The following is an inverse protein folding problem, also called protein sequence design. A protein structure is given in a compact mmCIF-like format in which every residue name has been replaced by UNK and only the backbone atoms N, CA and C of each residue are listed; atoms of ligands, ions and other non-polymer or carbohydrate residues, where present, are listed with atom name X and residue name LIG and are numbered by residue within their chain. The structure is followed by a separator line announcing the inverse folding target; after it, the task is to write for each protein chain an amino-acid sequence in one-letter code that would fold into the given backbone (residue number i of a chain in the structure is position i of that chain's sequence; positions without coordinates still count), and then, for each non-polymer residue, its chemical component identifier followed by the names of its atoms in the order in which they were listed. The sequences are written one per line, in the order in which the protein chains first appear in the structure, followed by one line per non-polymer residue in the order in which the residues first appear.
data_IF_917943546295
#
_entry.id   IF_917943546295
#
_cell.length_a   1.000
_cell.length_b   1.000
_cell.length_c   1.000
_cell.angle_alpha   90.00
_cell.angle_beta   90.00
_cell.angle_gamma   90.00
#
_symmetry.space_group_name_H-M   'P 1'
#
loop_
_entity.id
_entity.type
_entity.pdbx_description
1 polymer ?
#
# COMPACT_ATOMS: atom_id res chain seq x y z
N UNK A 1 40.27 -20.81 63.70
CA UNK A 1 39.48 -19.75 62.69
C UNK A 1 39.89 -19.89 61.35
N UNK A 2 38.32 -20.39 60.42
CA UNK A 2 38.51 -20.23 58.82
C UNK A 2 37.01 -21.02 59.02
N UNK A 3 36.48 -19.51 57.95
CA UNK A 3 34.75 -20.09 58.07
C UNK A 3 35.40 -19.61 56.07
N UNK A 4 34.55 -21.03 55.40
CA UNK A 4 35.05 -20.44 54.09
C UNK A 4 34.05 -19.76 53.80
N UNK A 5 34.09 -18.50 52.63
CA UNK A 5 33.28 -17.31 52.24
C UNK A 5 32.77 -18.18 51.05
N UNK A 6 31.30 -18.43 51.20
CA UNK A 6 30.26 -18.09 50.29
C UNK A 6 30.59 -17.72 48.55
N UNK A 7 30.72 -18.52 47.37
CA UNK A 7 31.24 -18.12 46.38
C UNK A 7 30.45 -17.33 46.24
N UNK A 8 30.77 -15.73 45.17
CA UNK A 8 30.41 -14.60 44.42
C UNK A 8 29.26 -15.18 43.75
N UNK A 9 28.39 -14.19 43.83
CA UNK A 9 26.54 -14.50 42.92
C UNK A 9 27.23 -14.20 41.53
N UNK A 10 26.61 -14.86 40.58
CA UNK A 10 26.87 -15.43 39.06
C UNK A 10 26.55 -13.82 38.78
N UNK A 11 27.52 -13.35 37.31
CA UNK A 11 27.03 -11.95 36.92
C UNK A 11 25.54 -12.01 36.57
N UNK A 12 25.09 -10.83 36.89
CA UNK A 12 23.31 -10.72 36.35
C UNK A 12 23.79 -10.87 34.79
N UNK A 13 22.54 -11.81 33.87
CA UNK A 13 22.31 -11.83 32.71
C UNK A 13 22.37 -10.81 32.02
N UNK A 14 23.85 -10.81 31.18
CA UNK A 14 23.59 -9.62 30.04
C UNK A 14 22.48 -9.86 29.20
N UNK A 15 21.41 -9.26 29.63
CA UNK A 15 20.27 -9.05 28.64
C UNK A 15 21.12 -8.08 26.97
N UNK A 16 20.76 -9.11 26.45
CA UNK A 16 21.03 -8.78 25.23
C UNK A 16 20.19 -7.76 24.60
N UNK A 17 20.83 -6.44 23.91
CA UNK A 17 19.69 -5.21 23.72
C UNK A 17 19.02 -5.94 22.53
N UNK A 18 17.69 -5.84 22.72
CA UNK A 18 16.91 -6.33 21.54
C UNK A 18 16.59 -5.56 20.75
N UNK A 19 17.51 -5.31 19.81
CA UNK A 19 17.58 -4.55 18.48
C UNK A 19 15.90 -4.08 17.69
N UNK A 20 15.22 -2.99 17.97
CA UNK A 20 13.95 -3.00 17.38
C UNK A 20 14.24 -3.22 15.71
N UNK A 21 13.07 -3.25 15.40
CA UNK A 21 12.20 -3.36 14.26
C UNK A 21 11.93 -2.24 13.76
N UNK A 22 12.84 -1.24 12.86
CA UNK A 22 12.18 0.27 12.57
C UNK A 22 11.48 0.73 11.44
N UNK A 23 10.43 1.01 11.42
CA UNK A 23 9.57 1.24 10.28
C UNK A 23 9.75 2.89 9.99
N UNK A 24 9.81 3.30 9.11
CA UNK A 24 9.69 4.87 8.73
C UNK A 24 8.55 4.78 7.68
N UNK A 25 7.40 5.77 8.05
CA UNK A 25 5.99 6.05 7.18
C UNK A 25 6.29 7.39 6.77
N UNK A 26 5.68 7.77 5.53
CA UNK A 26 5.29 9.35 5.28
C UNK A 26 4.28 9.57 5.60
N UNK A 27 3.88 10.88 6.13
CA UNK A 27 2.91 11.54 6.41
C UNK A 27 1.24 10.86 5.50
N UNK A 28 0.36 10.66 6.68
CA UNK A 28 -0.81 10.10 5.64
C UNK A 28 -1.45 8.90 5.65
N UNK A 29 0.15 7.56 5.93
CA UNK A 29 -0.12 6.26 5.87
C UNK A 29 -0.44 5.87 6.59
N UNK A 30 -1.58 4.82 7.02
CA UNK A 30 -2.26 3.75 7.61
C UNK A 30 -1.62 2.42 8.06
N UNK A 31 -0.95 2.52 9.17
CA UNK A 31 0.08 1.77 9.49
C UNK A 31 -0.42 0.60 10.35
N UNK A 32 -1.87 0.52 11.18
CA UNK A 32 -2.36 0.20 11.93
C UNK A 32 -2.32 -1.58 11.92
N UNK A 33 -2.64 -1.78 10.45
CA UNK A 33 -2.92 -3.54 10.55
C UNK A 33 -1.42 -4.04 10.25
N UNK A 34 -0.86 -3.42 10.24
CA UNK A 34 0.49 -4.09 9.75
C UNK A 34 1.42 -4.16 10.82
N UNK A 35 1.62 -2.86 11.49
CA UNK A 35 2.30 -2.51 13.50
C UNK A 35 1.35 -3.58 14.12
N UNK A 36 -0.35 -3.72 14.14
CA UNK A 36 -0.61 -4.80 14.81
C UNK A 36 0.05 -5.89 14.70
N UNK A 37 -0.34 -6.29 13.42
CA UNK A 37 0.07 -7.88 12.92
C UNK A 37 1.57 -8.34 13.04
N UNK A 38 2.49 -7.25 13.13
CA UNK A 38 3.88 -7.41 13.74
C UNK A 38 3.92 -8.00 15.14
N UNK A 39 3.49 -6.65 15.80
CA UNK A 39 3.31 -7.18 17.08
C UNK A 39 2.83 -8.76 18.13
N UNK A 40 1.75 -8.95 17.32
CA UNK A 40 1.26 -10.18 17.98
C UNK A 40 2.35 -11.41 17.48
N UNK A 41 2.80 -11.52 16.30
CA UNK A 41 3.84 -12.60 15.60
C UNK A 41 5.11 -12.28 16.19
N UNK A 42 5.89 -11.48 16.60
CA UNK A 42 6.90 -10.83 17.05
C UNK A 42 7.00 -10.28 18.68
N UNK A 43 6.37 -10.56 19.46
CA UNK A 43 6.27 -10.25 20.73
C UNK A 43 7.68 -9.63 21.40
N UNK A 44 8.64 -10.57 21.08
CA UNK A 44 10.12 -10.32 21.32
C UNK A 44 10.47 -9.79 20.86
N UNK A 45 10.27 -8.83 19.74
CA UNK A 45 10.86 -7.69 18.65
C UNK A 45 10.03 -6.68 18.69
N UNK A 46 10.71 -5.06 19.52
CA UNK A 46 9.86 -4.26 19.81
C UNK A 46 9.97 -3.53 18.05
N UNK A 47 8.62 -2.80 18.24
CA UNK A 47 8.40 -2.19 16.71
C UNK A 47 8.41 -1.08 17.12
N UNK A 48 9.24 -0.20 16.02
CA UNK A 48 9.34 1.56 16.28
C UNK A 48 8.78 1.59 14.79
N UNK A 49 7.78 2.96 14.85
CA UNK A 49 7.77 3.81 13.92
C UNK A 49 8.47 4.98 13.96
N UNK A 50 9.25 5.87 13.18
CA UNK A 50 9.80 6.93 12.56
C UNK A 50 8.65 7.39 11.95
N UNK A 51 8.70 8.78 12.05
CA UNK A 51 8.34 10.04 10.69
C UNK A 51 9.17 9.82 10.03
N UNK A 52 9.15 10.54 8.59
CA UNK A 52 9.59 11.17 7.45
C UNK A 52 8.96 11.74 6.30
N UNK A 53 9.45 12.29 5.63
CA UNK A 53 8.80 13.23 4.73
C UNK A 53 8.93 12.89 3.15
N UNK A 54 8.57 12.88 2.21
CA UNK A 54 8.29 12.70 0.94
C UNK A 54 9.96 13.24 0.32
N UNK A 55 10.79 14.14 1.40
CA UNK A 55 12.47 14.36 0.94
C UNK A 55 13.17 13.57 1.59
N UNK A 56 12.64 12.86 3.05
CA UNK A 56 13.23 11.73 3.49
C UNK A 56 13.49 10.53 3.38
N UNK A 57 12.41 9.76 3.04
CA UNK A 57 11.74 8.41 2.92
C UNK A 57 12.49 7.79 2.40
N UNK A 58 13.58 8.30 2.10
CA UNK A 58 14.81 6.92 1.23
C UNK A 58 16.02 6.90 1.91
N UNK A 59 16.29 8.20 1.81
CA UNK A 59 17.67 8.48 2.76
C UNK A 59 17.66 7.81 4.29
N UNK A 60 16.13 8.01 4.52
CA UNK A 60 16.15 6.88 6.02
C UNK A 60 16.95 5.37 6.49
N UNK A 61 16.60 4.98 4.56
CA UNK A 61 16.80 3.75 5.10
C UNK A 61 18.27 3.61 3.73
N UNK A 62 18.91 4.52 3.68
CA UNK A 62 20.21 4.33 3.21
C UNK A 62 21.38 4.76 4.31
N UNK A 63 20.74 5.65 5.25
CA UNK A 63 21.58 6.00 6.62
C UNK A 63 21.27 5.06 7.36
N UNK A 64 20.64 3.42 7.19
CA UNK A 64 20.27 2.59 8.62
C UNK A 64 19.49 3.18 9.52
N UNK A 65 18.76 4.57 9.42
CA UNK A 65 17.71 4.87 10.39
C UNK A 65 16.70 4.16 10.81
N UNK A 66 15.97 2.90 9.81
CA UNK A 66 15.10 2.29 9.18
C UNK A 66 14.76 1.15 8.53
N UNK A 67 14.59 -0.32 8.46
CA UNK A 67 14.98 -1.09 8.12
C UNK A 67 13.70 -1.35 6.78
N UNK A 68 12.47 -1.26 6.60
CA UNK A 68 12.00 -0.87 5.83
C UNK A 68 11.31 0.71 6.32
N UNK A 69 10.60 1.95 4.92
CA UNK A 69 10.07 2.95 4.34
C UNK A 69 8.78 2.90 3.52
N UNK A 70 7.83 3.27 4.04
CA UNK A 70 6.76 3.85 3.16
C UNK A 70 6.42 5.18 2.64
N UNK A 71 7.03 4.86 1.37
CA UNK A 71 7.24 5.95 0.46
C UNK A 71 6.04 5.91 -0.47
N UNK A 72 6.16 7.62 -0.95
CA UNK A 72 5.17 8.02 -1.61
C UNK A 72 5.99 8.07 -3.47
N UNK A 73 5.48 7.42 -4.18
CA UNK A 73 6.47 7.18 -5.93
C UNK A 73 6.11 8.20 -6.48
N UNK A 74 6.78 8.73 -7.35
CA UNK A 74 8.30 8.04 -7.53
C UNK A 74 9.25 8.25 -6.83
N UNK A 75 10.24 7.38 -6.46
CA UNK A 75 11.41 7.41 -5.77
C UNK A 75 12.85 7.29 -6.54
N UNK A 76 13.57 7.49 -6.45
CA UNK A 76 15.01 6.77 -6.87
C UNK A 76 15.54 5.93 -5.86
N UNK A 77 15.05 3.88 -6.96
CA UNK A 77 14.99 3.05 -6.30
C UNK A 77 15.98 2.01 -7.05
N UNK A 78 17.19 2.90 -7.45
CA UNK A 78 18.07 1.62 -7.64
C UNK A 78 18.97 0.96 -7.00
N UNK A 79 18.75 1.28 -5.45
CA UNK A 79 19.11 0.12 -4.55
C UNK A 79 18.33 -0.65 -3.67
N UNK A 80 16.98 0.29 -4.52
CA UNK A 80 15.63 -0.32 -2.95
C UNK A 80 15.23 -1.60 -3.89
N UNK A 81 14.45 -2.36 -3.00
CA UNK A 81 13.39 -3.63 -3.04
C UNK A 81 11.79 -2.73 -3.28
N UNK A 82 10.69 -2.88 -4.10
CA UNK A 82 9.75 -1.90 -3.39
C UNK A 82 8.68 -2.99 -3.64
N UNK A 83 7.49 -2.77 -3.14
CA UNK A 83 6.33 -3.58 -2.99
C UNK A 83 5.27 -1.93 -3.26
N UNK A 84 4.42 -2.05 -4.27
CA UNK A 84 3.17 -0.91 -4.38
C UNK A 84 2.15 -1.67 -3.91
N UNK A 85 1.42 -0.87 -2.65
CA UNK A 85 0.85 -1.49 -1.63
C UNK A 85 -0.92 -0.65 -2.40
N UNK A 86 -0.75 0.34 -2.55
CA UNK A 86 -2.18 1.36 -3.13
C UNK A 86 -1.85 2.25 -3.76
N UNK A 87 -2.79 2.88 -4.45
CA UNK A 87 -3.30 4.66 -4.99
C UNK A 87 -3.84 5.65 -4.51
N UNK A 88 -3.41 6.56 -4.57
CA UNK A 88 -4.03 7.69 -3.29
C UNK A 88 -4.45 8.52 -5.03
N UNK A 89 -6.21 8.97 -4.41
CA UNK A 89 -6.47 9.95 -5.42
C UNK A 89 -6.24 11.33 -5.10
N UNK A 90 -5.76 12.13 -5.64
CA UNK A 90 -5.58 13.33 -5.57
C UNK A 90 -6.50 13.94 -5.46
N UNK A 91 -6.90 14.92 -4.22
CA UNK A 91 -7.92 16.29 -3.46
C UNK A 91 -7.68 17.60 -4.12
N UNK A 92 -8.27 18.26 -4.85
CA UNK A 92 -7.66 19.70 -4.19
C UNK A 92 -8.59 19.95 -3.08
N UNK A 93 -7.93 20.84 -1.96
CA UNK A 93 -8.04 21.54 -0.76
C UNK A 93 -8.51 22.81 -1.21
N UNK A 94 -9.37 23.39 -0.67
CA UNK A 94 -10.18 25.06 -1.12
C UNK A 94 -11.13 24.96 0.25
N UNK A 95 -11.12 26.96 0.75
CA UNK A 95 -11.80 27.25 1.63
C UNK A 95 -12.90 26.63 1.77
N UNK A 96 -13.87 26.67 2.82
CA UNK A 96 -15.40 25.88 2.61
C UNK A 96 -16.22 26.55 1.90
N UNK A 97 -16.17 28.04 2.43
CA UNK A 97 -17.00 28.46 1.17
C UNK A 97 -16.47 29.49 -0.36
N UNK A 98 -15.74 28.39 -1.14
CA UNK A 98 -15.19 28.68 -2.10
C UNK A 98 -16.54 28.33 -3.33
N UNK A 99 -16.15 29.04 -4.40
CA UNK A 99 -17.15 28.55 -5.39
C UNK A 99 -17.70 26.73 -5.85
N UNK A 100 -16.46 26.56 -6.25
CA UNK A 100 -16.04 25.47 -6.51
C UNK A 100 -16.27 24.05 -6.08
N UNK A 101 -16.70 24.43 -4.23
CA UNK A 101 -17.22 23.48 -3.85
C UNK A 101 -18.14 23.12 -3.54
N UNK A 102 -19.55 23.96 -4.59
CA UNK A 102 -20.51 22.99 -5.12
C UNK A 102 -20.45 22.30 -6.10
N UNK A 103 -19.18 22.30 -6.87
CA UNK A 103 -18.73 20.66 -7.80
C UNK A 103 -19.09 19.05 -6.77
N UNK A 104 -19.03 18.41 -7.66
CA UNK A 104 -18.47 17.22 -6.68
C UNK A 104 -16.88 16.42 -7.18
N UNK A 105 -16.34 16.85 -8.17
CA UNK A 105 -15.60 16.58 -8.90
C UNK A 105 -15.05 17.81 -9.80
N UNK A 106 -13.76 18.13 -9.65
CA UNK A 106 -12.89 19.39 -10.17
C UNK A 106 -11.46 18.28 -11.37
N UNK A 107 -11.43 19.56 -12.38
CA UNK A 107 -10.16 19.42 -13.18
C UNK A 107 -9.40 20.31 -12.78
N UNK A 108 -7.97 20.25 -14.17
CA UNK A 108 -6.89 21.15 -13.30
C UNK A 108 -7.34 22.60 -14.01
N UNK A 109 -8.09 22.40 -15.49
CA UNK A 109 -8.69 23.55 -16.05
C UNK A 109 -9.52 24.38 -15.11
N UNK A 110 -10.30 24.04 -14.05
CA UNK A 110 -11.50 24.35 -12.95
C UNK A 110 -10.15 25.25 -12.26
N UNK A 111 -9.00 25.07 -11.91
CA UNK A 111 -8.29 25.06 -11.21
C UNK A 111 -7.10 26.89 -12.15
N UNK A 112 -7.23 26.86 -12.97
CA UNK A 112 -6.29 27.64 -13.91
C UNK A 112 -6.33 28.77 -13.44
N UNK A 113 -7.14 29.73 -12.66
CA UNK A 113 -7.01 31.00 -12.02
C UNK A 113 -7.26 31.27 -10.45
N UNK A 114 -6.63 29.79 -9.71
CA UNK A 114 -6.45 29.83 -8.67
C UNK A 114 -5.38 30.11 -7.63
N UNK A 115 -4.75 30.33 -6.66
CA UNK A 115 -3.67 30.60 -6.31
C UNK A 115 -2.80 29.78 -5.72
N UNK A 116 -2.18 28.25 -6.53
CA UNK A 116 -1.39 26.91 -6.10
C UNK A 116 -0.64 27.20 -4.99
N UNK A 117 -0.98 26.47 -4.01
CA UNK A 117 0.12 26.63 -2.67
C UNK A 117 1.25 25.88 -2.48
N UNK A 118 2.25 25.90 -2.26
CA UNK A 118 3.65 24.91 -2.33
C UNK A 118 3.65 25.04 -0.56
N UNK A 119 5.03 24.04 -0.41
CA UNK A 119 5.05 23.13 0.72
C UNK A 119 5.03 22.37 1.26
N UNK A 120 5.57 22.22 2.80
CA UNK A 120 4.97 21.27 3.75
C UNK A 120 3.28 21.27 3.97
N UNK A 121 2.31 19.92 3.94
CA UNK A 121 1.07 20.23 3.37
C UNK A 121 0.24 20.71 4.46
N UNK A 122 0.93 20.69 5.80
CA UNK A 122 0.37 20.69 6.97
C UNK A 122 0.58 22.66 6.93
N UNK A 123 1.15 23.39 6.75
CA UNK A 123 1.41 24.43 6.64
C UNK A 123 0.33 25.32 4.95
N UNK A 124 0.73 24.41 3.89
CA UNK A 124 -0.38 25.40 3.06
C UNK A 124 -1.81 24.83 3.38
N UNK A 125 -2.43 24.18 4.06
CA UNK A 125 -3.80 23.36 3.80
C UNK A 125 -3.83 24.88 5.29
N UNK A 126 -3.10 25.28 6.40
CA UNK A 126 -3.30 26.37 6.57
C UNK A 126 -3.49 27.69 6.09
N UNK A 127 -2.77 28.09 5.50
CA UNK A 127 -2.88 28.68 4.23
C UNK A 127 -4.18 28.83 3.64
N UNK A 128 -4.71 27.84 3.03
CA UNK A 128 -5.91 27.72 2.56
C UNK A 128 -7.04 28.18 3.08
N UNK A 129 -6.74 27.29 4.59
CA UNK A 129 -8.25 28.04 5.31
C UNK A 129 -7.89 29.46 5.74
N UNK A 130 -6.83 30.06 5.67
CA UNK A 130 -6.71 31.42 5.60
C UNK A 130 -7.29 32.16 4.23
N UNK A 131 -7.96 31.59 3.24
CA UNK A 131 -8.42 31.90 2.01
C UNK A 131 -7.57 32.79 0.89
N UNK A 132 -6.00 32.08 1.27
CA UNK A 132 -4.83 32.32 0.50
C UNK A 132 -5.04 31.92 -0.74
N UNK A 133 -5.33 30.79 -0.88
CA UNK A 133 -5.38 29.94 -1.98
C UNK A 133 -5.50 28.29 -2.38
N UNK A 134 -5.37 27.50 -2.68
CA UNK A 134 -6.09 25.95 -2.91
C UNK A 134 -4.12 25.09 -2.89
N UNK A 135 -4.29 23.61 -2.92
CA UNK A 135 -3.71 23.17 -2.67
C UNK A 135 -3.50 21.80 -3.13
N UNK A 136 -3.20 20.93 -4.10
CA UNK A 136 -3.59 19.68 -4.62
C UNK A 136 -2.92 18.63 -3.46
N UNK A 137 -3.31 17.59 -3.05
CA UNK A 137 -3.10 16.65 -2.22
C UNK A 137 -3.36 15.59 -2.47
N UNK A 138 -2.63 14.32 -1.55
CA UNK A 138 -3.03 13.21 -1.24
C UNK A 138 -4.68 13.32 -0.71
N UNK A 139 -4.84 12.70 -1.08
CA UNK A 139 -6.91 12.71 -0.01
C UNK A 139 -6.71 12.07 1.39
N UNK A 140 -5.66 10.85 1.88
CA UNK A 140 -4.95 10.74 3.29
C UNK A 140 -4.78 12.25 3.52
N UNK A 141 -3.71 12.59 3.45
CA UNK A 141 -3.69 14.50 3.55
C UNK A 141 -4.70 15.49 3.91
N UNK A 142 -4.87 15.24 3.28
CA UNK A 142 -6.21 16.15 3.22
C UNK A 142 -7.79 15.65 4.68
N UNK A 143 -7.18 14.25 4.30
CA UNK A 143 -8.37 13.61 6.13
C UNK A 143 -7.65 13.67 7.28
N UNK A 144 -6.31 14.11 7.13
CA UNK A 144 -5.67 13.85 8.69
C UNK A 144 -5.45 15.47 8.82
N UNK A 145 -4.88 16.47 7.76
CA UNK A 145 -5.43 18.06 8.25
C UNK A 145 -6.51 18.57 8.44
N UNK A 146 -7.64 17.25 8.07
CA UNK A 146 -9.01 17.74 8.04
C UNK A 146 -9.64 18.58 9.13
N UNK A 147 -10.36 19.93 8.57
CA UNK A 147 -10.43 21.45 9.35
C UNK A 147 -11.41 21.58 8.84
N UNK A 148 -12.80 22.33 9.77
CA UNK A 148 -13.91 22.87 9.67
C UNK A 148 -14.29 23.89 8.61
N UNK A 149 -13.19 24.58 8.27
CA UNK A 149 -12.97 25.92 7.45
C UNK A 149 -12.71 25.56 5.76
N UNK A 150 -12.02 24.15 5.62
CA UNK A 150 -11.70 23.62 4.28
C UNK A 150 -12.69 22.23 3.87
N UNK A 151 -12.77 22.49 2.65
CA UNK A 151 -13.41 21.42 1.51
C UNK A 151 -12.20 20.86 1.19
N UNK A 152 -12.63 19.06 0.49
CA UNK A 152 -11.62 18.68 -0.37
C UNK A 152 -12.63 18.01 -1.31
N UNK A 153 -11.93 18.10 -2.59
CA UNK A 153 -12.85 17.99 -3.89
C UNK A 153 -11.44 17.03 -4.50
N UNK A 154 -12.07 15.88 -5.15
CA UNK A 154 -10.87 15.04 -5.77
C UNK A 154 -10.91 16.12 -7.56
N UNK A 155 -9.51 15.66 -8.16
CA UNK A 155 -9.23 16.23 -8.94
C UNK A 155 -8.94 15.32 -10.19
N UNK A 156 -9.92 14.84 -10.56
CA UNK A 156 -10.13 13.84 -12.20
C UNK A 156 -8.89 13.76 -12.80
N UNK A 157 -8.15 14.88 -13.33
CA UNK A 157 -7.31 14.67 -14.32
C UNK A 157 -5.87 14.69 -13.74
N UNK A 158 -5.42 14.76 -12.65
CA UNK A 158 -4.64 14.84 -12.05
C UNK A 158 -4.03 13.22 -11.70
N UNK A 159 -3.00 13.07 -12.14
CA UNK A 159 -2.63 11.74 -11.80
C UNK A 159 -2.30 11.06 -10.40
N UNK A 160 -2.40 9.63 -10.36
CA UNK A 160 -2.57 9.22 -8.57
C UNK A 160 -1.24 9.27 -8.28
N UNK A 161 -1.09 9.56 -7.23
CA UNK A 161 0.09 9.20 -5.80
C UNK A 161 -0.30 7.34 -5.38
N UNK A 162 1.17 6.90 -5.74
CA UNK A 162 1.23 5.65 -4.81
C UNK A 162 1.83 5.06 -4.05
N UNK A 163 1.68 4.91 -2.81
CA UNK A 163 2.11 4.32 -1.48
C UNK A 163 2.53 3.23 -1.97
N UNK A 164 4.10 2.50 -1.57
CA UNK A 164 4.68 1.69 -2.24
C UNK A 164 5.20 1.37 -0.21
N UNK A 165 5.77 0.24 0.38
CA UNK A 165 6.78 -0.28 0.61
C UNK A 165 8.54 -0.22 0.16
N UNK A 166 9.38 0.09 0.57
CA UNK A 166 10.67 -0.06 0.27
C UNK A 166 11.72 -0.39 1.12
N UNK A 167 12.78 -1.16 0.77
CA UNK A 167 13.82 -1.75 2.00
C UNK A 167 14.91 -1.83 0.68
N UNK A 168 16.36 -1.39 1.31
CA UNK A 168 17.29 -1.65 0.97
C UNK A 168 17.28 -2.80 0.52
N UNK A 169 17.59 -2.98 -0.68
CA UNK A 169 18.02 -4.79 -1.70
C UNK A 169 19.16 -5.52 -0.71
N UNK A 170 19.88 -5.03 -0.59
CA UNK A 170 21.25 -5.89 -0.33
C UNK A 170 20.87 -5.70 1.28
N UNK A 171 20.14 -5.08 1.88
CA UNK A 171 19.51 -5.96 3.29
C UNK A 171 18.41 -6.24 3.44
N UNK A 172 17.85 -7.31 2.92
CA UNK A 172 16.65 -8.09 2.94
C UNK A 172 16.67 -9.40 4.03
N UNK A 173 16.52 -9.08 5.19
CA UNK A 173 16.61 -9.75 6.42
C UNK A 173 15.50 -10.71 6.53
N UNK A 174 15.66 -11.50 7.90
CA UNK A 174 14.41 -12.19 8.02
C UNK A 174 13.42 -11.86 7.96
N UNK A 175 13.97 -10.39 9.30
CA UNK A 175 12.85 -9.65 9.64
C UNK A 175 11.69 -8.88 8.52
N UNK A 176 12.56 -8.59 7.44
CA UNK A 176 12.30 -7.84 6.44
C UNK A 176 10.90 -8.54 5.84
N UNK A 177 11.70 -9.94 5.34
CA UNK A 177 10.78 -11.49 4.38
C UNK A 177 9.40 -11.66 5.12
N UNK A 178 9.51 -11.42 6.94
CA UNK A 178 8.25 -11.54 7.27
C UNK A 178 7.66 -10.86 7.33
N UNK A 179 7.96 -9.40 7.20
CA UNK A 179 7.22 -8.05 7.52
C UNK A 179 6.38 -7.95 5.88
N UNK A 180 7.52 -8.27 4.52
CA UNK A 180 6.89 -8.29 3.60
C UNK A 180 5.48 -9.34 3.66
N UNK A 181 5.62 -10.84 4.29
CA UNK A 181 4.87 -11.73 5.10
C UNK A 181 3.39 -10.98 5.60
N UNK A 182 3.49 -10.12 6.27
CA UNK A 182 2.06 -9.38 7.13
C UNK A 182 1.65 -8.24 5.92
N UNK A 183 2.77 -7.99 5.52
CA UNK A 183 2.26 -6.38 4.44
C UNK A 183 1.41 -7.08 3.15
N UNK A 184 1.63 -8.31 2.51
CA UNK A 184 1.18 -9.49 1.33
C UNK A 184 -0.01 -10.24 2.00
N UNK A 185 -0.32 -10.03 3.34
CA UNK A 185 -1.28 -10.65 4.05
C UNK A 185 -1.44 -12.17 3.88
N UNK A 186 0.12 -12.79 4.22
CA UNK A 186 0.57 -14.18 4.13
C UNK A 186 -0.22 -13.92 5.67
N UNK A 187 -0.83 -15.23 6.38
CA UNK A 187 -1.51 -15.61 7.40
C UNK A 187 -0.23 -16.29 8.02
N UNK A 188 -0.30 -16.06 9.56
CA UNK A 188 0.84 -16.69 10.44
C UNK A 188 1.08 -18.10 10.38
N UNK A 189 -0.19 -19.31 9.92
CA UNK A 189 -0.29 -20.40 9.84
C UNK A 189 0.28 -21.14 8.38
N UNK A 190 0.85 -20.31 7.57
CA UNK A 190 1.91 -20.83 6.58
C UNK A 190 3.10 -21.44 6.81
N UNK A 191 3.28 -21.86 7.98
CA UNK A 191 4.56 -22.63 7.76
C UNK A 191 4.01 -23.80 6.81
N UNK A 192 5.51 -24.30 6.10
CA UNK A 192 4.91 -25.16 5.23
C UNK A 192 4.69 -26.94 5.85
N UNK A 193 3.77 -27.23 5.78
CA UNK A 193 3.74 -28.57 5.92
C UNK A 193 4.95 -29.32 5.05
N UNK A 194 5.69 -29.80 5.93
CA UNK A 194 6.90 -30.97 5.58
C UNK A 194 5.73 -31.82 4.46
N UNK A 195 5.95 -32.05 3.14
CA UNK A 195 5.60 -33.38 2.85
C UNK A 195 5.71 -34.82 3.58
N UNK A 196 5.16 -35.03 4.54
CA UNK A 196 5.11 -36.58 4.97
C UNK A 196 4.87 -37.81 3.00
N UNK A 197 6.11 -38.31 2.90
CA UNK A 197 6.00 -39.28 2.08
C UNK A 197 4.62 -39.87 1.40
N UNK A 198 3.39 -39.50 0.56
CA UNK A 198 2.12 -39.95 0.74
C UNK A 198 2.32 -41.19 -0.39
N UNK A 199 2.23 -42.70 0.06
CA UNK A 199 1.86 -43.50 -1.08
C UNK A 199 0.91 -43.22 -1.92
N UNK A 200 1.36 -43.85 -2.92
CA UNK A 200 0.18 -43.61 -4.62
C UNK A 200 -1.18 -44.00 -4.24
N UNK A 201 -2.19 -43.37 -4.33
CA UNK A 201 -2.71 -43.72 -4.49
C UNK A 201 -3.34 -43.81 -5.88
N UNK A 202 -3.95 -45.11 -6.52
CA UNK A 202 -4.62 -45.25 -7.42
C UNK A 202 -5.71 -44.43 -8.31
N UNK A 203 -5.56 -43.92 -9.46
CA UNK A 203 -6.24 -43.39 -10.30
C UNK A 203 -7.56 -44.12 -10.83
N UNK A 204 -8.78 -43.80 -10.70
CA UNK A 204 -10.51 -44.53 -11.22
C UNK A 204 -10.42 -43.56 -12.42
N UNK A 205 -11.43 -44.25 -13.18
CA UNK A 205 -11.15 -43.91 -14.45
C UNK A 205 -12.46 -42.85 -15.13
N UNK A 206 -12.29 -41.72 -15.93
CA UNK A 206 -13.49 -41.17 -16.57
C UNK A 206 -14.21 -41.61 -17.62
N UNK A 207 -15.71 -42.32 -17.51
CA UNK A 207 -16.54 -42.22 -18.74
C UNK A 207 -16.46 -41.68 -19.74
N UNK A 208 -16.81 -42.09 -20.89
CA UNK A 208 -16.62 -41.58 -22.60
C UNK A 208 -18.13 -40.72 -22.92
N UNK A 209 -17.90 -39.43 -23.26
CA UNK A 209 -19.17 -38.97 -23.81
C UNK A 209 -19.09 -39.40 -25.32
N UNK A 210 -19.88 -39.90 -25.95
CA UNK A 210 -20.59 -40.24 -27.15
C UNK A 210 -20.78 -39.08 -28.28
N UNK A 211 -19.99 -38.95 -29.06
CA UNK A 211 -20.37 -38.11 -30.39
C UNK A 211 -21.24 -38.99 -31.13
N UNK A 212 -22.15 -37.94 -31.27
CA UNK A 212 -22.84 -38.37 -32.43
C UNK A 212 -22.64 -37.59 -34.04
N UNK A 213 -22.52 -38.22 -34.93
CA UNK A 213 -21.90 -37.95 -36.46
C UNK A 213 -23.53 -37.64 -37.08
N UNK A 214 -24.06 -36.32 -37.62
CA UNK A 214 -24.75 -36.47 -38.82
C UNK A 214 -23.92 -36.04 -40.07
N UNK A 215 -24.30 -36.69 -40.99
CA UNK A 215 -23.58 -37.01 -42.49
C UNK A 215 -24.76 -35.91 -43.34
N UNK A 216 -24.00 -35.57 -44.22
CA UNK A 216 -24.38 -34.70 -45.41
C UNK A 216 -24.91 -34.85 -46.75
N UNK A 217 -25.98 -33.99 -47.15
CA UNK A 217 -26.20 -34.22 -48.76
C UNK A 217 -27.90 -34.55 -48.93
N UNK A 218 -27.94 -33.90 -50.15
CA UNK A 218 -27.74 -33.00 -50.83
C UNK A 218 -29.51 -31.75 -51.71
N UNK A 219 -29.16 -30.67 -51.71
CA UNK A 219 -30.16 -30.25 -52.93
C UNK A 219 -31.49 -29.69 -52.92
N UNK A 220 -31.86 -29.00 -53.10
CA UNK A 220 -32.86 -28.02 -54.69
C UNK A 220 -33.54 -26.81 -54.00
N UNK A 221 -32.95 -25.91 -54.73
CA UNK A 221 -33.92 -24.79 -55.29
C UNK A 221 -34.95 -23.20 -54.80
N UNK A 222 -34.85 -22.43 -54.79
CA UNK A 222 -35.56 -21.72 -55.22
C UNK A 222 -36.33 -20.87 -53.76
N UNK A 223 -36.98 -19.88 -53.55
CA UNK A 223 -36.63 -18.23 -54.28
C UNK A 223 -36.74 -17.26 -53.69
N UNK A 224 -35.39 -15.92 -53.80
CA UNK A 224 -35.96 -14.70 -53.64
C UNK A 224 -37.64 -13.77 -53.74
N UNK A 225 -38.04 -13.70 -52.87
CA UNK A 225 -39.04 -12.55 -52.91
C UNK A 225 -39.08 -11.48 -52.72
N UNK A 226 -38.75 -10.43 -53.47
CA UNK A 226 -39.05 -8.47 -53.02
C UNK A 226 -39.60 -8.00 -51.99
N UNK A 227 -39.72 -7.14 -51.54
CA UNK A 227 -40.55 -6.25 -50.96
C UNK A 227 -41.57 -5.38 -52.33
N UNK A 228 -42.48 -5.34 -51.56
CA UNK A 228 -43.60 -4.31 -52.32
C UNK A 228 -43.89 -2.92 -51.77
N UNK A 229 -43.57 -1.90 -52.19
CA UNK A 229 -44.10 -0.91 -52.33
C UNK A 229 -45.24 -0.40 -53.12
N UNK A 230 -46.60 0.26 -52.77
CA UNK A 230 -47.41 0.96 -53.50
C UNK A 230 -48.56 0.67 -52.86
N UNK A 231 -49.59 1.37 -52.27
CA UNK A 231 -50.37 2.36 -52.92
C UNK A 231 -50.09 3.40 -51.69
#
# INVERSE_FOLDING_TARGET
MLVPVDPTPDPVDATAAVVPFIIAAAEGVTLTKWTRAWQERRRAVPLEVARSTVATQVTVLRDGKADVSFVRLPVDDTDLSVIVLYAESPVVVLPKDHPLTARESLTLADLEGENHLAGEWEAAIELVAANVGVVIVPQSIARLHGRKDVEARPVADVAETRIAMAWLTAKTTDRVDEFIGIVRGRTAQSSRATPTPATPKAVAPKKPVVARKKENQPGRTRSVRRPQRGR
#
